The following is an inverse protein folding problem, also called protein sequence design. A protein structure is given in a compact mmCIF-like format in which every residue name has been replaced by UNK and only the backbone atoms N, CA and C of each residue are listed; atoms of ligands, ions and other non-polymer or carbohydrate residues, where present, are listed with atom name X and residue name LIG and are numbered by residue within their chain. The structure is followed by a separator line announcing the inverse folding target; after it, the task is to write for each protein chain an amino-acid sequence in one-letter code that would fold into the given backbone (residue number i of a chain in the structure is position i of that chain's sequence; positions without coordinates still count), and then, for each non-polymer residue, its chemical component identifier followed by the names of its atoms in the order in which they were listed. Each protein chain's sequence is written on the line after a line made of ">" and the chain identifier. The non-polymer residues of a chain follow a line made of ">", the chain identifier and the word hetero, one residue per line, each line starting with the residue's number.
data_IF_734610937900
#
_entry.id   IF_734610937900
#
_cell.length_a   1.000
_cell.length_b   1.000
_cell.length_c   1.000
_cell.angle_alpha   90.00
_cell.angle_beta   90.00
_cell.angle_gamma   90.00
#
_symmetry.space_group_name_H-M   'P 1'
#
loop_
_entity.id
_entity.type
_entity.pdbx_description
1 polymer ?
#
# COMPACT_ATOMS: atom_id res chain seq x y z
N UNK A 1 5.66 -29.40 -14.94
CA UNK A 1 5.84 -30.39 -15.90
C UNK A 1 7.19 -30.76 -16.71
N UNK A 2 7.66 -31.57 -16.33
CA UNK A 2 9.10 -31.82 -16.92
C UNK A 2 8.55 -32.88 -18.42
N UNK A 3 9.59 -32.49 -19.86
CA UNK A 3 9.35 -33.64 -20.86
C UNK A 3 10.58 -34.25 -20.78
N UNK A 4 10.28 -35.40 -20.70
CA UNK A 4 11.53 -36.72 -20.59
C UNK A 4 11.48 -36.86 -22.01
N UNK A 5 12.64 -37.19 -22.88
CA UNK A 5 12.48 -37.69 -24.33
C UNK A 5 13.30 -39.07 -24.11
N UNK A 6 12.66 -39.74 -24.46
CA UNK A 6 13.18 -41.58 -24.90
C UNK A 6 13.42 -41.91 -26.35
N UNK A 7 14.37 -41.62 -26.08
CA UNK A 7 15.96 -42.89 -27.41
C UNK A 7 15.66 -44.42 -27.16
N UNK A 8 15.35 -44.61 -27.91
CA UNK A 8 15.87 -46.16 -28.68
C UNK A 8 15.32 -46.51 -30.01
N UNK A 9 16.01 -46.33 -30.92
CA UNK A 9 15.19 -47.57 -32.22
C UNK A 9 16.18 -48.65 -32.34
N UNK A 10 15.62 -49.81 -32.15
CA UNK A 10 15.76 -51.26 -32.57
C UNK A 10 16.01 -51.46 -33.38
N UNK A 11 17.22 -52.45 -34.44
CA UNK A 11 17.39 -52.84 -35.70
C UNK A 11 18.57 -54.15 -35.13
N UNK A 12 17.76 -54.82 -34.63
CA UNK A 12 18.50 -56.42 -34.62
C UNK A 12 18.15 -57.30 -36.23
N UNK A 13 19.62 -57.48 -37.02
CA UNK A 13 19.81 -57.99 -37.80
C UNK A 13 20.41 -59.12 -37.93
N UNK A 14 20.28 -60.51 -38.12
CA UNK A 14 20.45 -61.70 -37.83
C UNK A 14 21.88 -62.14 -38.60
N UNK A 15 22.40 -62.92 -38.00
CA UNK A 15 23.90 -64.04 -38.41
C UNK A 15 24.11 -65.13 -37.77
N UNK A 16 24.20 -66.16 -38.63
CA UNK A 16 25.32 -67.03 -38.52
C UNK A 16 24.22 -68.35 -38.57
N UNK A 17 24.33 -69.57 -39.47
CA UNK A 17 24.98 -70.43 -39.40
C UNK A 17 25.23 -71.42 -40.85
N UNK A 18 26.06 -71.48 -41.88
CA UNK A 18 26.26 -72.13 -42.54
C UNK A 18 27.32 -73.58 -42.17
N UNK A 19 27.56 -74.95 -42.02
CA UNK A 19 28.42 -75.20 -42.33
C UNK A 19 28.96 -76.28 -43.35
N UNK A 20 29.57 -76.38 -43.97
CA UNK A 20 30.65 -78.35 -44.18
C UNK A 20 30.31 -78.03 -46.03
N UNK A 21 31.36 -78.48 -46.80
CA UNK A 21 31.92 -79.20 -47.14
C UNK A 21 32.77 -79.31 -48.50
N UNK A 22 34.36 -79.63 -48.26
CA UNK A 22 35.13 -80.48 -49.09
C UNK A 22 35.44 -79.46 -50.43
N UNK A 23 36.60 -79.28 -50.61
CA UNK A 23 37.86 -80.25 -51.71
C UNK A 23 38.70 -79.19 -51.67
N UNK A 24 40.53 -79.89 -51.18
CA UNK A 24 42.03 -79.38 -51.76
C UNK A 24 42.26 -79.98 -53.14
N UNK A 25 43.14 -79.29 -53.87
CA UNK A 25 44.82 -79.60 -53.31
C UNK A 25 45.62 -78.62 -53.81
N UNK A 26 46.35 -77.98 -53.14
CA UNK A 26 47.80 -77.94 -53.56
C UNK A 26 48.74 -76.60 -53.30
N UNK A 27 50.12 -76.33 -53.20
CA UNK A 27 50.64 -75.59 -52.69
C UNK A 27 51.49 -74.34 -53.18
N UNK A 28 52.16 -73.49 -52.57
CA UNK A 28 53.10 -72.13 -52.81
C UNK A 28 52.83 -70.86 -52.17
N UNK A 29 54.17 -71.20 -51.30
CA UNK A 29 54.45 -69.27 -51.63
C UNK A 29 54.36 -68.90 -50.48
N UNK A 30 54.94 -68.51 -49.51
CA UNK A 30 55.44 -66.44 -49.48
C UNK A 30 54.34 -66.23 -48.05
N UNK A 31 55.03 -66.24 -46.96
CA UNK A 31 55.00 -65.19 -45.77
C UNK A 31 54.99 -64.28 -46.52
N UNK A 32 53.72 -63.01 -46.94
CA UNK A 32 53.73 -62.18 -46.58
C UNK A 32 52.92 -61.04 -45.55
N UNK A 33 53.74 -60.77 -44.68
CA UNK A 33 52.37 -59.80 -44.13
C UNK A 33 52.55 -58.67 -44.93
N UNK A 34 51.71 -58.70 -45.98
CA UNK A 34 51.68 -56.82 -46.60
C UNK A 34 51.20 -55.99 -45.43
N UNK A 35 51.92 -55.29 -44.77
CA UNK A 35 51.31 -54.24 -44.07
C UNK A 35 50.54 -53.29 -44.91
N UNK A 36 49.72 -52.91 -44.45
CA UNK A 36 48.33 -51.93 -45.18
C UNK A 36 49.26 -51.37 -46.33
N UNK A 37 48.10 -51.55 -47.38
CA UNK A 37 48.71 -50.98 -48.72
C UNK A 37 48.69 -49.33 -48.69
N UNK A 38 49.61 -48.78 -49.27
CA UNK A 38 49.99 -47.41 -49.52
C UNK A 38 48.97 -46.99 -49.67
N UNK A 39 47.64 -47.15 -50.47
CA UNK A 39 46.78 -46.40 -50.92
C UNK A 39 45.66 -46.44 -49.46
N UNK A 40 46.03 -47.65 -48.38
CA UNK A 40 44.62 -47.25 -47.75
C UNK A 40 45.25 -46.37 -46.25
N UNK A 41 46.92 -46.66 -46.17
CA UNK A 41 47.27 -45.33 -44.95
C UNK A 41 46.98 -44.24 -45.82
N UNK A 42 47.15 -43.81 -46.69
CA UNK A 42 47.00 -42.31 -47.49
C UNK A 42 45.45 -42.53 -47.19
N UNK A 43 44.58 -43.53 -47.65
CA UNK A 43 43.05 -43.19 -47.07
C UNK A 43 42.58 -42.76 -45.75
N UNK A 44 43.26 -43.05 -44.68
CA UNK A 44 43.21 -42.95 -43.52
C UNK A 44 43.69 -41.60 -43.13
N UNK A 45 44.51 -41.30 -43.53
CA UNK A 45 45.13 -39.81 -43.37
C UNK A 45 44.17 -38.54 -43.76
N UNK A 46 43.58 -38.95 -45.00
CA UNK A 46 42.23 -37.99 -45.85
C UNK A 46 41.68 -37.95 -44.63
N UNK A 47 40.77 -38.78 -44.03
CA UNK A 47 39.80 -39.01 -43.22
C UNK A 47 40.55 -38.69 -42.27
N UNK A 48 41.63 -38.50 -41.42
CA UNK A 48 42.14 -37.59 -40.21
C UNK A 48 41.99 -36.10 -40.34
N UNK A 49 42.66 -35.66 -41.83
CA UNK A 49 43.01 -34.44 -42.14
C UNK A 49 41.16 -33.80 -41.81
N UNK A 50 40.75 -34.70 -42.82
CA UNK A 50 38.96 -34.06 -42.65
C UNK A 50 37.72 -33.67 -41.19
N UNK A 51 38.55 -35.00 -40.41
CA UNK A 51 38.07 -34.95 -39.08
C UNK A 51 38.45 -33.64 -38.53
N UNK A 52 39.90 -33.25 -38.59
CA UNK A 52 40.28 -32.36 -37.89
C UNK A 52 40.00 -31.17 -38.51
N UNK A 53 39.91 -30.42 -39.70
CA UNK A 53 39.19 -29.93 -40.70
C UNK A 53 37.67 -29.57 -39.60
N UNK A 54 37.08 -30.83 -39.67
CA UNK A 54 35.61 -30.53 -38.72
C UNK A 54 35.91 -30.52 -37.52
N UNK A 55 36.83 -30.61 -36.79
CA UNK A 55 36.97 -30.05 -34.93
C UNK A 55 37.12 -28.68 -35.52
N UNK A 56 38.14 -27.96 -36.18
CA UNK A 56 38.61 -26.96 -36.26
C UNK A 56 37.23 -25.90 -36.52
N UNK A 57 36.05 -26.34 -37.31
CA UNK A 57 35.04 -25.67 -37.38
C UNK A 57 34.51 -25.91 -36.60
N UNK A 58 33.85 -26.67 -35.75
CA UNK A 58 33.53 -26.71 -34.56
C UNK A 58 33.58 -25.91 -33.36
N UNK A 59 34.83 -25.68 -33.09
CA UNK A 59 35.99 -25.08 -32.15
C UNK A 59 35.82 -23.88 -32.22
N UNK A 60 35.56 -22.62 -33.54
CA UNK A 60 34.72 -21.83 -34.45
C UNK A 60 33.75 -21.02 -33.77
N UNK A 61 32.69 -22.46 -34.13
CA UNK A 61 31.49 -22.08 -33.84
C UNK A 61 31.14 -22.24 -32.31
N UNK A 62 32.01 -22.72 -31.21
CA UNK A 62 31.65 -22.67 -29.79
C UNK A 62 32.55 -21.20 -29.64
N UNK A 63 33.29 -20.66 -30.36
CA UNK A 63 34.10 -19.91 -29.56
C UNK A 63 32.76 -18.51 -29.85
N UNK A 64 32.51 -18.55 -31.29
CA UNK A 64 31.64 -17.68 -31.19
C UNK A 64 30.34 -17.27 -30.84
N UNK A 65 29.44 -18.66 -29.95
CA UNK A 65 29.05 -18.54 -28.98
C UNK A 65 29.23 -18.37 -27.56
N UNK A 66 30.39 -18.63 -27.49
CA UNK A 66 31.10 -17.75 -26.36
C UNK A 66 30.73 -16.62 -26.16
N UNK A 67 31.28 -15.38 -27.30
CA UNK A 67 31.36 -14.45 -27.74
C UNK A 67 29.97 -13.74 -27.35
N UNK A 68 29.08 -14.63 -28.69
CA UNK A 68 27.67 -14.17 -27.86
C UNK A 68 26.73 -14.36 -26.41
N UNK A 69 27.68 -15.24 -25.66
CA UNK A 69 26.67 -15.44 -24.30
C UNK A 69 27.74 -14.51 -23.57
N UNK A 70 28.83 -14.41 -23.99
CA UNK A 70 29.82 -12.76 -22.79
C UNK A 70 29.01 -11.65 -22.78
N UNK A 71 28.90 -11.31 -24.47
CA UNK A 71 27.84 -10.00 -24.70
C UNK A 71 26.71 -10.13 -24.06
N UNK A 72 26.06 -11.32 -23.77
CA UNK A 72 24.71 -11.26 -23.13
C UNK A 72 24.54 -11.30 -21.57
N UNK A 73 25.52 -11.78 -20.86
CA UNK A 73 26.15 -11.20 -19.75
C UNK A 73 26.32 -10.24 -19.50
N UNK A 74 27.19 -9.86 -20.05
CA UNK A 74 27.39 -7.89 -20.12
C UNK A 74 26.07 -7.39 -20.16
N UNK A 75 25.20 -7.50 -20.96
CA UNK A 75 23.94 -6.44 -20.95
C UNK A 75 23.18 -6.91 -20.32
N UNK A 76 23.09 -8.10 -19.39
CA UNK A 76 22.33 -8.29 -18.31
C UNK A 76 22.52 -7.99 -16.84
N UNK A 77 24.46 -7.73 -16.89
CA UNK A 77 24.77 -7.09 -15.55
C UNK A 77 24.44 -5.39 -15.91
N UNK A 78 24.50 -5.08 -16.90
CA UNK A 78 24.13 -3.39 -17.04
C UNK A 78 22.65 -3.18 -16.78
N UNK A 79 21.42 -4.44 -17.00
CA UNK A 79 20.41 -4.39 -16.11
C UNK A 79 20.08 -4.61 -14.88
N UNK A 80 20.84 -5.49 -14.51
CA UNK A 80 21.04 -5.62 -13.32
C UNK A 80 21.54 -3.99 -12.67
N UNK A 81 22.45 -3.55 -12.63
CA UNK A 81 22.68 -2.44 -12.14
C UNK A 81 21.34 -1.10 -11.98
N UNK A 82 21.26 -0.90 -13.37
CA UNK A 82 20.25 -0.14 -13.46
C UNK A 82 19.06 -0.22 -12.55
N UNK A 83 18.54 -1.94 -12.51
CA UNK A 83 17.27 -2.16 -11.42
C UNK A 83 17.90 -2.10 -10.41
N UNK A 84 18.74 -2.41 -9.58
CA UNK A 84 19.19 -2.22 -8.20
C UNK A 84 19.34 -0.54 -8.01
N UNK A 85 19.65 0.26 -8.79
CA UNK A 85 19.64 1.73 -9.04
C UNK A 85 17.95 2.22 -8.57
N UNK A 86 16.99 1.43 -9.46
CA UNK A 86 15.81 2.36 -9.35
C UNK A 86 14.98 1.29 -8.06
N UNK A 87 15.13 0.15 -7.89
CA UNK A 87 15.05 -0.27 -6.67
C UNK A 87 15.43 0.49 -5.20
N UNK A 88 16.64 1.13 -4.95
CA UNK A 88 17.15 2.01 -4.45
C UNK A 88 16.12 3.27 -4.34
N UNK A 89 16.30 3.51 -5.65
CA UNK A 89 15.06 5.07 -5.42
C UNK A 89 13.92 4.86 -4.99
N UNK A 90 13.42 3.54 -5.50
CA UNK A 90 11.87 3.17 -4.75
C UNK A 90 11.72 3.03 -3.32
N UNK A 91 12.65 2.49 -2.67
CA UNK A 91 13.05 2.19 -0.99
C UNK A 91 12.80 3.49 -0.80
N UNK A 92 13.65 4.64 -1.00
CA UNK A 92 14.33 5.94 -0.57
C UNK A 92 12.79 6.79 -0.66
N UNK A 93 12.00 6.81 -1.68
CA UNK A 93 10.70 7.27 -2.07
C UNK A 93 9.81 6.43 -1.02
N UNK A 94 9.38 5.59 -0.94
CA UNK A 94 8.68 4.67 -0.01
C UNK A 94 9.13 5.15 1.40
N UNK A 95 10.27 5.50 1.79
CA UNK A 95 10.90 5.64 3.06
C UNK A 95 10.04 7.12 3.51
N UNK A 96 10.56 8.21 2.56
CA UNK A 96 10.21 9.16 2.37
C UNK A 96 8.22 9.72 2.50
N UNK A 97 7.54 8.87 2.21
CA UNK A 97 6.03 8.92 1.91
C UNK A 97 5.69 8.11 3.23
N UNK A 98 6.02 7.28 3.78
CA UNK A 98 5.73 6.77 4.80
C UNK A 98 6.10 7.88 6.32
N UNK A 99 7.22 8.44 6.18
CA UNK A 99 7.46 9.74 7.13
C UNK A 99 6.23 10.53 7.19
N UNK A 100 5.93 11.20 5.89
CA UNK A 100 4.71 11.88 5.34
C UNK A 100 3.56 12.00 6.03
N UNK A 101 3.28 10.49 5.74
CA UNK A 101 1.90 9.53 6.50
C UNK A 101 2.09 9.46 8.05
N UNK A 102 2.85 9.34 8.83
CA UNK A 102 3.46 9.70 10.02
C UNK A 102 3.12 10.38 10.72
N UNK A 103 3.34 12.54 9.81
CA UNK A 103 3.75 13.19 10.21
C UNK A 103 1.91 13.39 9.87
N UNK A 104 0.89 13.46 8.77
CA UNK A 104 -0.27 13.13 8.47
C UNK A 104 -1.30 13.33 9.60
N UNK A 105 -0.89 12.08 9.89
CA UNK A 105 -2.03 10.83 10.86
C UNK A 105 -1.63 11.91 12.20
N UNK A 106 -0.53 11.98 12.57
CA UNK A 106 -0.44 12.94 13.83
C UNK A 106 -0.80 14.26 14.11
N UNK A 107 -1.06 15.08 12.95
CA UNK A 107 -1.57 16.18 12.68
C UNK A 107 -2.83 16.04 12.67
N UNK A 108 -3.25 14.91 12.15
CA UNK A 108 -4.98 14.62 12.16
C UNK A 108 -5.13 14.60 13.47
N UNK A 109 -4.65 13.76 14.25
CA UNK A 109 -4.92 13.49 15.70
C UNK A 109 -4.70 14.82 16.55
N UNK A 110 -4.35 15.47 16.09
CA UNK A 110 -4.10 16.98 16.73
C UNK A 110 -5.16 18.22 16.65
N UNK A 111 -5.35 18.29 15.28
CA UNK A 111 -6.33 18.80 14.88
C UNK A 111 -7.73 18.13 15.54
N UNK A 112 -8.30 16.65 15.37
CA UNK A 112 -9.18 16.14 16.04
C UNK A 112 -9.42 16.40 17.79
N UNK A 113 -8.27 16.26 18.55
CA UNK A 113 -8.17 17.04 19.81
C UNK A 113 -8.81 17.85 20.15
N UNK A 114 -8.43 19.15 18.87
CA UNK A 114 -8.35 20.65 19.44
C UNK A 114 -9.86 21.18 19.08
N UNK A 115 -10.64 20.00 18.06
CA UNK A 115 -11.96 20.25 17.51
C UNK A 115 -12.83 19.31 18.54
N UNK A 116 -12.48 17.83 19.32
CA UNK A 116 -13.25 17.89 20.35
C UNK A 116 -13.02 19.07 21.55
N UNK A 117 -11.77 19.43 21.79
CA UNK A 117 -12.12 20.39 22.94
C UNK A 117 -12.73 21.67 22.86
N UNK A 118 -12.97 22.22 21.81
CA UNK A 118 -13.52 23.21 21.23
C UNK A 118 -15.03 22.80 21.07
N UNK A 119 -15.86 21.23 21.02
CA UNK A 119 -17.06 20.97 20.98
C UNK A 119 -17.22 21.57 22.79
N UNK A 120 -16.19 20.46 22.86
CA UNK A 120 -16.65 20.07 24.46
C UNK A 120 -16.51 21.47 25.41
N UNK A 121 -16.03 22.89 24.68
CA UNK A 121 -16.47 24.24 25.28
C UNK A 121 -17.65 24.16 24.51
N UNK A 122 -17.27 24.68 23.64
CA UNK A 122 -18.98 24.78 22.81
C UNK A 122 -20.33 24.47 23.70
N UNK A 123 -20.42 23.62 23.54
CA UNK A 123 -21.44 22.76 24.49
C UNK A 123 -21.35 23.14 26.00
N UNK A 124 -20.22 23.18 26.39
CA UNK A 124 -20.77 24.10 27.86
C UNK A 124 -21.13 25.34 27.95
N UNK A 125 -20.72 25.87 26.73
CA UNK A 125 -21.34 27.12 27.01
C UNK A 125 -22.27 27.77 26.27
N UNK A 126 -23.49 26.70 26.08
CA UNK A 126 -24.92 26.44 26.14
C UNK A 126 -25.92 26.17 27.21
N UNK A 127 -26.60 27.39 26.87
CA UNK A 127 -27.53 27.18 28.24
C UNK A 127 -28.98 27.16 27.25
N UNK A 128 -29.86 25.86 28.22
CA UNK A 128 -31.08 25.66 27.73
C UNK A 128 -32.52 25.98 28.67
N UNK A 129 -32.84 27.26 27.84
CA UNK A 129 -34.21 28.05 29.17
C UNK A 129 -35.17 27.10 27.92
N UNK A 130 -36.15 26.32 29.03
CA UNK A 130 -37.31 25.27 28.94
C UNK A 130 -38.54 26.29 29.48
N UNK A 131 -39.50 26.43 28.43
CA UNK A 131 -40.73 26.70 29.23
C UNK A 131 -40.92 28.53 28.92
N UNK A 132 -40.59 28.54 28.12
CA UNK A 132 -40.34 30.25 27.82
C UNK A 132 -42.51 30.51 27.35
N UNK A 133 -43.51 31.45 27.35
CA UNK A 133 -44.57 31.40 27.64
C UNK A 133 -44.59 31.88 25.57
N UNK A 134 -45.69 31.38 24.81
CA UNK A 134 -45.61 31.59 23.56
C UNK A 134 -45.89 33.45 22.84
N UNK A 135 -46.23 34.44 24.41
CA UNK A 135 -46.54 35.91 23.58
C UNK A 135 -44.96 36.55 23.75
N UNK A 136 -44.18 35.99 24.25
CA UNK A 136 -42.72 36.23 24.22
C UNK A 136 -42.42 36.95 23.11
N UNK A 137 -42.45 38.49 23.12
CA UNK A 137 -42.16 38.92 21.53
C UNK A 137 -40.61 38.98 21.47
N UNK A 138 -40.41 38.06 20.41
CA UNK A 138 -39.14 37.46 19.55
C UNK A 138 -38.03 38.20 19.84
N UNK A 139 -38.08 39.86 19.30
CA UNK A 139 -37.33 40.97 19.29
C UNK A 139 -36.99 41.54 20.09
N UNK A 140 -37.36 41.20 21.47
CA UNK A 140 -37.12 41.49 22.88
C UNK A 140 -36.24 40.54 23.85
N UNK A 141 -35.93 39.36 23.08
CA UNK A 141 -35.28 38.41 23.96
C UNK A 141 -34.32 38.80 24.72
N UNK A 142 -33.22 39.10 24.29
CA UNK A 142 -32.22 39.83 25.02
C UNK A 142 -32.27 40.84 26.27
N UNK A 143 -33.73 41.64 26.00
CA UNK A 143 -34.18 42.20 27.15
C UNK A 143 -35.03 41.16 28.02
N UNK A 144 -35.53 40.14 27.90
CA UNK A 144 -35.77 39.10 28.89
C UNK A 144 -35.09 38.96 29.43
N UNK A 145 -34.34 37.87 28.70
CA UNK A 145 -33.02 37.42 29.44
C UNK A 145 -32.33 37.85 30.25
N UNK A 146 -32.16 39.15 30.09
CA UNK A 146 -31.41 40.08 30.83
C UNK A 146 -31.83 40.39 31.99
N UNK A 147 -33.22 40.96 31.78
CA UNK A 147 -34.28 41.07 33.03
C UNK A 147 -34.34 39.29 33.90
N UNK A 148 -34.71 38.56 33.26
CA UNK A 148 -34.62 36.81 33.59
C UNK A 148 -33.54 36.46 34.83
N UNK A 149 -32.15 37.00 34.03
CA UNK A 149 -30.84 36.89 35.42
C UNK A 149 -31.22 37.79 36.42
N UNK A 150 -31.45 39.14 35.65
CA UNK A 150 -31.01 39.99 37.21
C UNK A 150 -32.58 39.46 38.27
N UNK A 151 -33.49 38.94 37.89
CA UNK A 151 -34.52 38.11 38.98
C UNK A 151 -33.61 37.15 39.96
N UNK A 152 -32.90 36.32 38.71
CA UNK A 152 -32.32 34.64 39.34
C UNK A 152 -31.14 35.12 40.30
N UNK A 153 -30.57 36.78 39.52
CA UNK A 153 -29.17 36.86 40.85
C UNK A 153 -29.09 38.02 40.96
N UNK A 154 -30.14 38.31 41.99
CA UNK A 154 -30.43 39.73 42.77
C UNK A 154 -28.83 40.51 43.28
N UNK A 155 -28.16 41.37 42.79
CA UNK A 155 -27.20 41.88 43.43
C UNK A 155 -25.52 40.57 42.63
N UNK A 156 -25.71 40.11 42.33
CA UNK A 156 -24.35 38.79 41.40
C UNK A 156 -24.61 39.61 40.39
N UNK A 157 -25.26 40.05 39.69
CA UNK A 157 -25.22 40.28 38.27
C UNK A 157 -23.84 41.69 37.96
N UNK A 158 -24.82 42.55 38.73
CA UNK A 158 -23.99 43.89 38.62
C UNK A 158 -22.22 43.68 38.97
N UNK A 159 -22.20 42.52 39.60
CA UNK A 159 -20.45 42.47 40.05
C UNK A 159 -20.10 41.32 38.44
N UNK A 160 -21.08 40.31 38.68
CA UNK A 160 -20.24 39.41 37.44
C UNK A 160 -19.85 40.25 35.81
N UNK A 161 -21.43 41.00 35.51
CA UNK A 161 -21.58 42.17 34.02
C UNK A 161 -20.08 43.15 34.53
N UNK A 162 -19.51 43.52 35.59
CA UNK A 162 -18.71 44.52 35.64
C UNK A 162 -17.55 43.39 35.40
N UNK A 163 -17.71 41.96 35.53
CA UNK A 163 -15.55 41.51 35.36
C UNK A 163 -15.87 41.10 34.13
N UNK A 164 -17.35 40.59 33.60
CA UNK A 164 -17.44 39.93 32.21
C UNK A 164 -18.87 40.18 31.50
N UNK A 165 -18.82 41.04 30.60
CA UNK A 165 -19.71 41.76 29.69
C UNK A 165 -20.89 40.07 29.79
N UNK A 166 -22.28 40.31 29.41
CA UNK A 166 -23.03 39.23 29.28
C UNK A 166 -22.96 38.95 27.40
N UNK A 167 -22.15 38.91 27.02
CA UNK A 167 -21.92 38.80 25.35
C UNK A 167 -22.62 37.51 24.94
N UNK A 168 -23.68 37.72 24.70
CA UNK A 168 -24.63 36.47 23.96
C UNK A 168 -24.55 36.17 22.60
N UNK A 169 -23.99 35.29 22.30
CA UNK A 169 -22.96 35.27 20.95
C UNK A 169 -24.26 34.66 19.71
N UNK A 170 -25.33 33.64 20.67
CA UNK A 170 -26.34 33.69 19.88
C UNK A 170 -27.94 32.99 20.62
N UNK A 171 -29.47 33.35 20.35
CA UNK A 171 -30.08 32.82 20.54
C UNK A 171 -30.72 31.88 19.52
N UNK A 172 -30.62 30.34 19.78
CA UNK A 172 -31.57 29.55 18.87
C UNK A 172 -33.04 29.06 19.68
N UNK A 173 -33.68 29.31 18.73
CA UNK A 173 -35.09 28.93 19.08
C UNK A 173 -35.10 27.06 18.59
N UNK A 174 -35.56 25.86 19.35
CA UNK A 174 -35.94 24.99 18.86
C UNK A 174 -36.91 24.29 18.66
N UNK A 175 -38.06 24.81 17.92
CA UNK A 175 -39.07 23.83 18.19
C UNK A 175 -40.51 24.06 18.94
N UNK A 176 -41.98 23.53 19.04
CA UNK A 176 -42.75 23.60 19.23
C UNK A 176 -43.00 22.03 20.45
N UNK A 177 -43.08 22.17 21.93
CA UNK A 177 -43.12 21.05 22.59
C UNK A 177 -44.34 20.37 22.53
N UNK A 178 -44.42 18.80 22.78
CA UNK A 178 -45.73 18.47 22.03
C UNK A 178 -46.13 18.50 23.31
N UNK A 179 -46.12 18.97 24.34
CA UNK A 179 -47.15 19.27 25.79
C UNK A 179 -47.73 20.98 25.24
N UNK A 180 -49.14 20.67 24.59
CA UNK A 180 -50.47 21.74 24.82
C UNK A 180 -50.08 23.35 25.20
N UNK A 181 -49.35 23.73 26.00
CA UNK A 181 -49.50 25.08 26.26
C UNK A 181 -48.08 25.99 26.34
N UNK A 182 -46.97 24.93 27.23
CA UNK A 182 -45.21 25.90 27.19
C UNK A 182 -44.58 24.88 26.23
N UNK A 183 -43.66 26.24 25.70
CA UNK A 183 -42.31 25.87 25.55
C UNK A 183 -41.82 26.01 24.22
N UNK A 184 -41.34 27.74 24.18
CA UNK A 184 -39.87 27.67 23.18
C UNK A 184 -38.70 26.96 23.90
N UNK A 185 -37.90 26.53 23.30
CA UNK A 185 -36.39 25.94 23.79
C UNK A 185 -35.67 26.91 23.08
N UNK A 186 -34.84 27.51 23.72
CA UNK A 186 -33.54 28.77 23.90
C UNK A 186 -32.60 28.54 24.35
N UNK A 187 -31.48 28.25 23.27
CA UNK A 187 -30.30 28.35 23.82
C UNK A 187 -29.59 28.66 23.39
N UNK A 188 -29.01 29.55 25.05
CA UNK A 188 -27.78 30.67 24.97
C UNK A 188 -26.91 30.15 25.15
N UNK A 189 -25.81 30.74 24.24
CA UNK A 189 -24.34 30.60 23.68
C UNK A 189 -23.75 31.84 24.55
N UNK A 190 -22.90 31.61 25.18
CA UNK A 190 -22.01 32.97 26.03
C UNK A 190 -20.34 32.90 25.84
N UNK A 191 -19.96 33.58 25.88
CA UNK A 191 -18.31 33.95 25.51
C UNK A 191 -17.55 33.44 26.05
N UNK A 192 -17.93 33.32 27.52
CA UNK A 192 -17.06 32.86 28.51
C UNK A 192 -17.91 31.52 29.66
N UNK A 193 -16.63 30.48 29.32
CA UNK A 193 -17.31 29.62 30.35
C UNK A 193 -17.45 29.73 31.66
N UNK A 194 -17.20 30.78 32.67
CA UNK A 194 -17.22 30.87 33.78
C UNK A 194 -18.59 31.37 34.16
N UNK A 195 -19.07 32.36 33.05
CA UNK A 195 -20.33 32.83 32.85
C UNK A 195 -21.57 31.74 32.96
N UNK A 196 -21.31 30.59 31.94
CA UNK A 196 -22.07 29.71 31.91
C UNK A 196 -22.22 28.62 33.40
N UNK A 197 -20.69 28.71 33.67
CA UNK A 197 -20.92 27.23 34.90
C UNK A 197 -21.96 27.98 36.46
N UNK A 198 -21.73 28.86 36.34
CA UNK A 198 -22.72 30.23 37.75
C UNK A 198 -23.91 29.95 37.50
N UNK A 199 -24.15 30.28 36.05
CA UNK A 199 -25.70 30.43 35.80
C UNK A 199 -25.98 28.91 35.13
N UNK A 200 -25.60 27.97 34.97
CA UNK A 200 -25.54 26.63 34.88
C UNK A 200 -25.83 25.85 36.51
N UNK A 201 -25.21 25.81 37.41
CA UNK A 201 -24.74 25.50 39.04
C UNK A 201 -26.61 25.55 39.44
N UNK A 202 -27.19 26.62 39.07
CA UNK A 202 -28.64 27.06 39.39
C UNK A 202 -29.71 25.87 38.93
N UNK A 203 -29.52 25.22 37.92
CA UNK A 203 -30.39 23.59 37.26
C UNK A 203 -31.19 24.60 36.39
N UNK A 204 -30.98 23.37 35.25
CA UNK A 204 -32.73 23.79 34.22
C UNK A 204 -33.59 24.83 35.04
N UNK A 205 -33.48 26.04 34.17
CA UNK A 205 -34.49 27.08 34.02
C UNK A 205 -36.13 26.46 33.87
N UNK A 206 -37.07 26.20 34.75
CA UNK A 206 -38.15 25.54 34.19
C UNK A 206 -39.26 26.56 34.86
N UNK A 207 -39.29 27.62 33.84
CA UNK A 207 -40.38 28.60 33.84
C UNK A 207 -41.62 28.84 34.18
N UNK A 208 -41.71 27.27 34.46
CA UNK A 208 -43.20 27.12 34.55
C UNK A 208 -44.08 27.44 35.87
N UNK A 209 -43.53 28.52 36.54
CA UNK A 209 -43.81 29.24 37.73
C UNK A 209 -44.07 30.52 38.36
N UNK A 210 -43.00 31.35 36.95
CA UNK A 210 -43.63 32.63 36.86
C UNK A 210 -44.72 32.82 36.13
#
# INVERSE_FOLDING_TARGET
>A
MGKADKRQAKLSFSGGEKRGATSEPRPGDADTEEGPSEMSVRAMFMELKTSLAGIDAKLDHVTERLDRIRARVDDHDARFETLETRTSDIEDARSGDREQIAQMERLMEVIRNKNEDLEARSRRNNIRIVGLPETTDMSRMEDFVENMLQELFPGELSRMLLMWPLDIYSIRIKGRGDLGEIGILSELEFHHDQGCEKVSAQRQFNLRSI
#
